data_IF_431644289230
#
_entry.id   IF_431644289230
#
_cell.length_a   1.000
_cell.length_b   1.000
_cell.length_c   1.000
_cell.angle_alpha   90.00
_cell.angle_beta   90.00
_cell.angle_gamma   90.00
#
_symmetry.space_group_name_H-M   'P 1'
#
loop_
_entity.id
_entity.type
_entity.pdbx_description
1 polymer ?
#
# COMPACT_ATOMS: atom_id res chain seq x y z
N UNK A 1 26.16 -7.21 84.11
CA UNK A 1 24.93 -7.39 83.69
C UNK A 1 24.49 -7.83 82.60
N UNK A 2 24.22 -8.72 81.61
CA UNK A 2 24.05 -9.87 80.92
C UNK A 2 23.29 -9.90 80.30
N UNK A 3 22.65 -9.10 79.34
CA UNK A 3 20.87 -9.20 78.67
C UNK A 3 21.47 -10.14 77.83
N UNK A 4 20.41 -11.35 77.66
CA UNK A 4 20.46 -12.38 76.74
C UNK A 4 19.00 -11.95 76.02
N UNK A 5 19.42 -12.05 74.61
CA UNK A 5 18.87 -11.52 73.23
C UNK A 5 18.08 -13.05 73.02
N UNK A 6 16.41 -13.13 72.97
CA UNK A 6 15.89 -13.87 72.36
C UNK A 6 14.70 -13.28 71.61
N UNK A 7 14.61 -13.83 70.31
CA UNK A 7 13.97 -14.44 69.44
C UNK A 7 13.63 -14.57 68.24
N UNK A 8 14.24 -15.06 67.49
CA UNK A 8 14.58 -14.81 65.70
C UNK A 8 14.53 -16.07 65.16
N UNK A 9 13.78 -17.12 65.58
CA UNK A 9 13.71 -18.43 65.18
C UNK A 9 12.55 -18.56 64.52
N UNK A 10 11.59 -17.95 64.12
CA UNK A 10 10.01 -18.11 63.71
C UNK A 10 9.65 -17.24 62.26
N UNK A 11 9.99 -16.52 62.20
CA UNK A 11 10.40 -15.57 60.83
C UNK A 11 10.81 -16.10 59.56
N UNK A 12 11.48 -17.02 59.24
CA UNK A 12 12.44 -17.67 58.25
C UNK A 12 11.38 -18.09 56.69
N UNK A 13 10.01 -18.82 57.46
CA UNK A 13 9.78 -19.39 56.18
C UNK A 13 8.79 -18.46 55.49
N UNK A 14 8.43 -17.29 56.68
CA UNK A 14 7.11 -16.29 55.87
C UNK A 14 8.38 -15.26 54.74
N UNK A 15 9.29 -15.28 54.71
CA UNK A 15 10.18 -14.29 54.18
C UNK A 15 10.75 -15.33 52.42
N UNK A 16 10.57 -16.41 52.74
CA UNK A 16 10.31 -17.33 51.17
C UNK A 16 9.12 -17.47 50.62
N UNK A 17 7.98 -17.42 51.44
CA UNK A 17 6.65 -17.49 50.59
C UNK A 17 6.38 -16.09 49.99
N UNK A 18 6.97 -14.95 50.64
CA UNK A 18 6.76 -13.87 50.20
C UNK A 18 7.62 -13.49 49.02
N UNK A 19 8.85 -13.87 49.05
CA UNK A 19 9.56 -13.25 47.50
C UNK A 19 8.92 -14.27 46.89
N UNK A 20 8.60 -15.79 46.96
CA UNK A 20 8.31 -16.41 46.36
C UNK A 20 6.90 -15.79 45.39
N UNK A 21 6.06 -14.79 46.21
CA UNK A 21 4.69 -14.78 45.83
C UNK A 21 5.00 -13.29 44.65
N UNK A 22 6.30 -12.15 45.10
CA UNK A 22 6.31 -11.01 44.79
C UNK A 22 7.10 -11.92 43.36
N UNK A 23 8.36 -12.78 42.99
CA UNK A 23 8.70 -13.50 41.82
C UNK A 23 7.55 -13.55 41.07
N UNK A 24 6.50 -14.33 41.55
CA UNK A 24 5.33 -15.06 40.68
C UNK A 24 4.65 -13.56 40.00
N UNK A 25 4.46 -12.94 40.67
CA UNK A 25 3.30 -11.82 40.12
C UNK A 25 4.49 -10.91 39.21
N UNK A 26 5.73 -10.92 39.64
CA UNK A 26 7.07 -10.13 38.81
C UNK A 26 6.99 -10.83 36.90
N UNK A 27 6.98 -12.43 37.43
CA UNK A 27 7.00 -13.03 35.99
C UNK A 27 5.73 -13.12 35.31
N UNK A 28 4.32 -12.55 36.31
CA UNK A 28 3.25 -12.58 35.16
C UNK A 28 3.17 -11.11 34.68
N UNK A 29 3.82 -10.16 35.33
CA UNK A 29 3.64 -8.77 34.70
C UNK A 29 4.74 -8.85 33.10
N UNK A 30 5.55 -9.43 33.40
CA UNK A 30 6.98 -9.59 32.50
C UNK A 30 6.45 -10.44 31.39
N UNK A 31 6.00 -11.50 31.32
CA UNK A 31 5.25 -12.21 30.46
C UNK A 31 4.06 -11.16 30.05
N UNK A 32 3.09 -10.81 30.36
CA UNK A 32 2.31 -10.23 29.85
C UNK A 32 2.56 -8.69 28.95
N UNK A 33 3.33 -8.06 29.44
CA UNK A 33 4.34 -7.11 28.94
C UNK A 33 4.79 -7.82 27.59
N UNK A 34 5.75 -9.14 27.28
CA UNK A 34 5.96 -9.33 26.07
C UNK A 34 5.02 -10.01 24.97
N UNK A 35 3.85 -10.55 25.72
CA UNK A 35 2.54 -10.86 24.92
C UNK A 35 2.22 -9.71 24.07
N UNK A 36 1.64 -8.43 24.95
CA UNK A 36 1.44 -7.61 24.42
C UNK A 36 2.58 -6.80 23.14
N UNK A 37 4.13 -6.83 23.52
CA UNK A 37 5.12 -6.23 22.42
C UNK A 37 4.82 -7.26 21.26
N UNK A 38 4.64 -8.53 21.60
CA UNK A 38 4.77 -9.53 20.27
C UNK A 38 3.34 -9.45 19.55
N UNK A 39 2.05 -8.81 20.51
CA UNK A 39 1.27 -8.53 19.25
C UNK A 39 1.23 -7.21 18.32
N UNK A 40 1.85 -5.89 19.26
CA UNK A 40 1.83 -5.04 18.40
C UNK A 40 3.30 -4.85 17.14
N UNK A 41 4.29 -5.55 17.53
CA UNK A 41 5.32 -6.44 16.69
C UNK A 41 4.76 -6.72 15.47
N UNK A 42 3.56 -7.70 15.50
CA UNK A 42 2.80 -8.48 14.47
C UNK A 42 1.73 -7.27 13.46
N UNK A 43 0.87 -6.89 14.41
CA UNK A 43 0.40 -5.22 13.45
C UNK A 43 0.97 -4.40 13.20
N UNK A 44 2.11 -4.30 14.03
CA UNK A 44 3.00 -2.88 13.08
C UNK A 44 3.62 -3.67 11.52
N UNK A 45 4.16 -4.64 11.77
CA UNK A 45 4.56 -5.76 10.13
C UNK A 45 3.14 -5.90 9.73
N UNK A 46 1.98 -6.05 9.70
CA UNK A 46 0.67 -6.54 8.68
C UNK A 46 0.87 -4.58 8.01
N UNK A 47 0.60 -3.46 9.05
CA UNK A 47 0.51 -2.65 8.38
C UNK A 47 1.25 -1.87 7.28
N UNK A 48 2.97 -2.02 8.40
CA UNK A 48 3.96 -1.88 7.40
C UNK A 48 3.61 -2.42 5.69
N UNK A 49 3.10 -3.90 5.27
CA UNK A 49 3.36 -4.44 4.53
C UNK A 49 1.93 -4.11 3.34
N UNK A 50 1.05 -3.43 4.58
CA UNK A 50 0.16 -2.82 3.16
C UNK A 50 0.21 -1.58 3.18
N UNK A 51 0.86 -0.97 3.93
CA UNK A 51 1.50 0.31 2.94
C UNK A 51 2.61 -0.38 1.88
N UNK A 52 3.33 -0.93 2.16
CA UNK A 52 4.07 -1.50 1.27
C UNK A 52 3.45 -1.48 -0.34
N UNK A 53 2.46 -2.75 -0.34
CA UNK A 53 2.07 -3.06 -1.35
C UNK A 53 0.96 -1.78 -1.87
N UNK A 54 0.58 -0.74 -1.32
CA UNK A 54 0.05 0.58 -1.51
C UNK A 54 0.78 1.24 -2.29
N UNK A 55 2.05 1.08 -1.53
CA UNK A 55 2.67 2.18 -2.44
C UNK A 55 3.23 1.86 -3.85
N UNK A 56 3.65 0.13 -3.79
CA UNK A 56 4.40 -0.43 -4.99
C UNK A 56 2.95 -0.29 -6.34
N UNK A 57 1.46 -0.66 -5.51
CA UNK A 57 0.18 -0.60 -6.52
C UNK A 57 0.18 1.28 -7.19
N UNK A 58 -0.01 2.13 -6.04
CA UNK A 58 0.46 3.90 -6.62
C UNK A 58 1.58 3.87 -7.78
N UNK A 59 2.49 3.32 -7.75
CA UNK A 59 3.74 3.43 -8.46
C UNK A 59 3.48 2.90 -9.94
N UNK A 60 3.00 1.78 -9.86
CA UNK A 60 1.99 1.41 -11.34
C UNK A 60 1.55 2.51 -12.06
N UNK A 61 0.31 2.56 -11.35
CA UNK A 61 -0.20 3.87 -11.93
C UNK A 61 0.24 5.22 -12.48
N UNK A 62 1.31 5.45 -11.36
CA UNK A 62 2.32 6.46 -12.05
C UNK A 62 3.33 6.56 -12.99
N UNK A 63 4.03 5.07 -13.29
CA UNK A 63 4.31 4.43 -14.36
C UNK A 63 3.82 4.52 -15.42
N UNK A 64 2.17 3.93 -15.56
CA UNK A 64 1.63 4.27 -16.65
C UNK A 64 1.11 5.34 -17.52
N UNK A 65 0.66 6.16 -16.18
CA UNK A 65 0.76 7.65 -16.71
C UNK A 65 1.43 8.57 -17.16
N UNK A 66 3.12 7.99 -16.64
CA UNK A 66 4.63 8.52 -17.25
C UNK A 66 4.20 8.07 -18.89
N UNK A 67 4.07 7.32 -19.30
CA UNK A 67 4.05 6.49 -20.89
C UNK A 67 3.15 7.35 -21.41
N UNK A 68 2.01 8.84 -20.94
CA UNK A 68 1.35 8.95 -21.99
C UNK A 68 2.25 9.97 -22.99
N UNK A 69 2.04 9.64 -24.46
CA UNK A 69 2.72 10.86 -25.29
C UNK A 69 4.26 9.59 -25.57
N UNK A 70 4.09 8.86 -25.13
CA UNK A 70 5.54 8.40 -25.42
C UNK A 70 5.68 7.40 -26.61
N UNK A 71 6.11 6.50 -27.23
CA UNK A 71 5.55 5.10 -28.07
C UNK A 71 5.31 4.36 -27.53
N UNK A 72 5.37 4.15 -26.28
CA UNK A 72 4.28 3.33 -25.45
C UNK A 72 2.93 3.40 -24.76
N UNK A 73 2.57 5.01 -25.35
CA UNK A 73 1.65 5.15 -24.65
C UNK A 73 0.66 4.11 -24.28
N UNK A 74 -0.41 4.32 -23.61
CA UNK A 74 -1.07 2.99 -23.41
C UNK A 74 -2.85 3.62 -23.83
N UNK A 75 -3.12 5.06 -23.99
CA UNK A 75 -4.21 5.47 -24.09
C UNK A 75 -4.52 5.80 -25.34
N UNK A 76 -4.08 4.89 -26.51
CA UNK A 76 -4.96 5.03 -28.08
C UNK A 76 -6.30 4.36 -28.08
N UNK A 77 -7.18 4.00 -27.68
CA UNK A 77 -8.66 3.96 -27.52
C UNK A 77 -8.64 2.20 -27.79
N UNK A 78 -7.50 1.15 -27.29
CA UNK A 78 -7.52 0.58 -27.15
C UNK A 78 -8.43 -0.34 -26.30
N UNK A 79 -9.37 -1.12 -26.11
CA UNK A 79 -10.36 -1.46 -25.19
C UNK A 79 -9.71 -1.92 -24.02
N UNK A 80 -8.38 -3.14 -23.98
CA UNK A 80 -7.81 -2.55 -22.72
C UNK A 80 -6.36 -3.42 -23.04
N UNK A 81 -4.95 -2.82 -22.79
CA UNK A 81 -3.90 -2.67 -22.36
C UNK A 81 -3.47 -3.47 -21.66
N UNK A 82 -3.04 -4.96 -21.64
CA UNK A 82 -2.35 -5.73 -21.29
C UNK A 82 -0.87 -5.62 -21.02
N UNK A 83 -0.46 -5.57 -19.63
CA UNK A 83 0.94 -4.88 -19.63
C UNK A 83 1.37 -3.76 -20.52
N UNK A 84 1.36 -2.72 -19.84
CA UNK A 84 2.13 -1.61 -20.47
C UNK A 84 3.20 -1.25 -20.69
N UNK A 85 4.03 -2.04 -19.73
CA UNK A 85 5.53 -1.96 -19.86
C UNK A 85 5.91 -3.08 -20.47
N UNK A 86 5.19 -3.59 -21.36
CA UNK A 86 5.88 -4.94 -22.47
C UNK A 86 6.97 -4.50 -23.22
N UNK A 87 7.90 -4.60 -23.57
CA UNK A 87 8.93 -4.47 -24.64
C UNK A 87 9.78 -3.15 -24.36
N UNK A 88 9.83 -2.60 -22.95
CA UNK A 88 10.90 -2.15 -22.55
C UNK A 88 11.79 -2.74 -21.95
N UNK A 89 12.93 -1.97 -22.61
CA UNK A 89 14.52 -2.47 -22.17
C UNK A 89 14.98 -2.45 -20.65
N UNK A 90 14.22 -1.23 -20.07
CA UNK A 90 14.26 -2.29 -18.32
C UNK A 90 12.73 -1.22 -17.77
N UNK A 91 11.66 -2.36 -17.26
CA UNK A 91 11.16 -1.70 -16.28
C UNK A 91 11.06 -0.80 -15.65
N UNK A 92 10.16 0.12 -15.22
CA UNK A 92 10.32 1.23 -14.77
C UNK A 92 10.13 0.85 -13.07
N UNK A 93 9.78 -0.05 -12.85
CA UNK A 93 9.28 -0.22 -11.01
C UNK A 93 10.51 -2.07 -10.44
N UNK A 94 11.65 -1.83 -11.77
CA UNK A 94 12.81 -2.72 -11.10
C UNK A 94 13.01 -2.56 -10.05
N UNK A 95 13.05 -1.37 -9.28
CA UNK A 95 14.24 -1.05 -8.32
C UNK A 95 12.69 -1.38 -6.70
N UNK A 96 11.54 -2.06 -7.34
CA UNK A 96 10.52 -2.12 -5.93
C UNK A 96 10.51 -3.72 -5.81
N UNK A 97 11.02 -4.20 -6.66
CA UNK A 97 10.96 -5.52 -6.83
C UNK A 97 12.39 -6.39 -5.76
N UNK A 98 12.32 -7.80 -5.65
CA UNK A 98 13.43 -7.99 -5.24
C UNK A 98 14.41 -8.68 -6.61
N UNK A 99 13.63 -9.17 -7.72
CA UNK A 99 14.05 -9.50 -8.77
C UNK A 99 13.74 -8.29 -9.74
N UNK A 100 14.69 -7.58 -10.51
CA UNK A 100 13.94 -7.15 -11.62
C UNK A 100 13.54 -7.33 -12.46
N UNK A 101 13.40 -8.72 -12.79
CA UNK A 101 12.55 -9.11 -13.91
C UNK A 101 11.55 -9.86 -13.66
N UNK A 102 11.35 -10.03 -12.65
CA UNK A 102 9.89 -10.33 -11.83
C UNK A 102 9.34 -9.43 -10.68
N UNK A 103 8.37 -8.69 -11.45
CA UNK A 103 7.59 -6.94 -10.74
C UNK A 103 6.38 -7.69 -10.77
N UNK A 104 5.84 -7.50 -9.09
CA UNK A 104 4.90 -8.43 -9.06
C UNK A 104 3.74 -7.42 -9.15
N UNK A 105 3.63 -6.86 -9.90
CA UNK A 105 2.79 -5.73 -10.19
C UNK A 105 2.54 -6.00 -11.28
N UNK A 106 0.47 -5.93 -11.40
CA UNK A 106 0.03 -6.50 -12.50
C UNK A 106 -0.49 -4.80 -12.87
N UNK A 107 -0.58 -4.41 -13.92
CA UNK A 107 -1.32 -3.14 -14.76
C UNK A 107 -1.98 -3.44 -15.94
N UNK A 108 -3.19 -2.64 -15.68
CA UNK A 108 -4.13 -2.82 -16.88
C UNK A 108 -4.65 -1.60 -17.10
N UNK A 109 -4.90 -1.01 -18.41
CA UNK A 109 -5.47 -0.21 -18.81
C UNK A 109 -6.93 -0.46 -19.93
N UNK A 110 -8.03 -0.17 -19.10
CA UNK A 110 -9.24 -0.04 -19.72
C UNK A 110 -9.68 0.97 -20.29
N UNK A 111 -10.19 0.66 -21.64
CA UNK A 111 -11.37 1.91 -22.07
C UNK A 111 -12.45 2.02 -21.53
N UNK A 112 -12.71 3.16 -21.15
CA UNK A 112 -14.44 3.40 -20.72
C UNK A 112 -15.51 4.10 -21.33
N UNK A 113 -15.05 4.62 -22.16
CA UNK A 113 -15.93 5.33 -23.26
C UNK A 113 -14.92 6.43 -23.90
N UNK A 114 -15.04 6.87 -25.72
CA UNK A 114 -14.47 7.24 -26.66
C UNK A 114 -15.64 8.64 -26.80
N UNK A 115 -14.41 10.00 -27.27
CA UNK A 115 -15.46 10.59 -28.05
C UNK A 115 -16.42 11.69 -27.18
N UNK A 116 -16.29 11.38 -25.97
CA UNK A 116 -17.49 12.27 -25.43
C UNK A 116 -17.20 13.45 -24.81
N UNK A 117 -18.26 14.43 -24.76
CA UNK A 117 -17.96 15.88 -23.93
C UNK A 117 -16.88 15.88 -23.17
N UNK A 118 -15.83 16.57 -22.88
CA UNK A 118 -15.22 17.06 -22.13
C UNK A 118 -15.84 17.78 -20.84
N UNK A 119 -15.21 17.29 -19.12
CA UNK A 119 -15.97 18.35 -18.45
C UNK A 119 -15.42 19.38 -18.39
N UNK A 120 -16.23 21.02 -18.02
CA UNK A 120 -15.79 22.14 -18.51
C UNK A 120 -16.10 22.76 -16.58
N UNK A 121 -15.22 23.81 -16.34
CA UNK A 121 -15.49 24.85 -15.15
C UNK A 121 -16.43 25.62 -15.97
N UNK A 122 -17.27 26.10 -14.91
CA UNK A 122 -18.30 27.14 -15.01
C UNK A 122 -17.71 28.27 -15.75
N UNK A 123 -16.95 28.74 -15.28
CA UNK A 123 -16.25 29.95 -16.48
C UNK A 123 -16.36 29.71 -17.65
N UNK A 124 -15.99 28.73 -18.14
CA UNK A 124 -15.70 28.37 -19.83
C UNK A 124 -16.79 28.02 -20.62
N UNK A 125 -17.62 28.08 -20.38
CA UNK A 125 -19.21 27.80 -21.11
C UNK A 125 -19.70 28.12 -22.16
N UNK A 126 -18.53 29.30 -22.11
CA UNK A 126 -19.12 30.51 -23.67
C UNK A 126 -18.30 30.30 -24.62
N UNK A 127 -17.06 29.27 -24.38
CA UNK A 127 -16.37 29.17 -25.98
C UNK A 127 -16.80 28.29 -26.60
N UNK A 128 -16.43 28.56 -28.02
CA UNK A 128 -16.29 27.59 -29.26
C UNK A 128 -16.65 26.15 -29.29
N UNK A 129 -15.42 25.79 -28.67
CA UNK A 129 -14.33 24.32 -28.92
C UNK A 129 -15.80 22.91 -29.00
N UNK A 130 -16.69 23.58 -28.53
CA UNK A 130 -17.76 22.56 -28.20
C UNK A 130 -17.56 22.08 -30.13
N UNK A 131 -17.24 20.48 -29.95
CA UNK A 131 -17.54 19.61 -30.99
C UNK A 131 -15.83 19.36 -32.00
N UNK A 132 -15.17 20.59 -31.22
CA UNK A 132 -13.41 20.62 -31.55
C UNK A 132 -12.86 19.54 -30.56
N UNK A 133 -12.85 19.23 -29.32
CA UNK A 133 -12.37 18.65 -28.92
C UNK A 133 -13.33 17.80 -28.33
N UNK A 134 -12.75 16.49 -28.30
CA UNK A 134 -13.71 15.21 -27.20
C UNK A 134 -12.78 14.52 -26.27
N UNK A 135 -13.28 14.05 -24.86
CA UNK A 135 -12.57 13.07 -24.17
C UNK A 135 -12.97 11.57 -24.44
N UNK A 136 -11.71 11.30 -24.18
CA UNK A 136 -11.10 9.39 -24.35
C UNK A 136 -11.49 9.26 -22.45
N UNK A 137 -12.03 8.31 -22.15
CA UNK A 137 -11.96 7.86 -20.81
C UNK A 137 -11.45 6.42 -20.58
N UNK A 138 -10.60 6.54 -19.69
CA UNK A 138 -9.87 5.70 -19.32
C UNK A 138 -9.55 4.62 -17.61
N UNK A 139 -9.37 3.63 -17.80
CA UNK A 139 -9.15 3.54 -15.88
C UNK A 139 -8.12 2.70 -15.70
N UNK A 140 -7.00 3.02 -15.05
CA UNK A 140 -5.92 1.94 -14.88
C UNK A 140 -6.59 1.46 -13.71
N UNK A 141 -5.87 0.00 -13.30
CA UNK A 141 -5.70 -0.63 -12.42
C UNK A 141 -4.79 -1.25 -12.72
N UNK A 142 -3.94 -1.07 -11.23
CA UNK A 142 -2.62 -1.48 -10.34
C UNK A 142 -2.51 -2.41 -9.26
N UNK A 143 -2.40 -3.57 -9.44
CA UNK A 143 -2.48 -4.56 -8.57
C UNK A 143 -0.91 -4.66 -8.11
N UNK A 144 -0.59 -4.89 -6.35
CA UNK A 144 0.27 -5.50 -5.74
C UNK A 144 -0.23 -6.66 -5.53
N UNK A 145 0.41 -8.09 -6.07
CA UNK A 145 0.28 -9.50 -5.70
C UNK A 145 1.12 -10.08 -5.34
N UNK A 146 2.22 -10.44 -3.97
CA UNK A 146 2.98 -10.94 -3.82
C UNK A 146 2.67 -12.03 -2.87
N UNK A 147 2.93 -13.46 -3.01
CA UNK A 147 2.64 -14.94 -2.16
C UNK A 147 3.11 -14.15 -0.48
N UNK A 148 1.85 -14.62 0.62
CA UNK A 148 2.48 -14.42 1.93
C UNK A 148 2.65 -12.99 2.16
N UNK A 149 2.16 -12.03 1.49
CA UNK A 149 1.89 -10.63 1.42
C UNK A 149 0.54 -10.02 2.06
N UNK A 150 0.18 -8.87 1.85
CA UNK A 150 -0.56 -7.86 1.66
C UNK A 150 -0.97 -7.63 0.14
N UNK A 151 -2.11 -7.61 -0.01
CA UNK A 151 -2.61 -7.99 -1.53
C UNK A 151 -3.06 -5.96 -1.69
N UNK A 152 -2.95 -5.34 -2.66
CA UNK A 152 -3.85 -4.47 -2.85
C UNK A 152 -3.31 -3.92 -4.25
N UNK A 153 -5.06 -3.71 -4.45
CA UNK A 153 -5.69 -2.53 -5.98
C UNK A 153 -5.48 -1.38 -5.76
N UNK A 154 -5.21 -0.78 -6.81
CA UNK A 154 -5.81 0.92 -6.97
C UNK A 154 -5.77 1.13 -8.01
N UNK A 155 -7.36 1.60 -8.34
CA UNK A 155 -7.82 2.19 -9.75
C UNK A 155 -7.74 4.12 -9.90
N UNK A 156 -7.61 4.42 -10.89
CA UNK A 156 -7.45 5.89 -11.32
C UNK A 156 -8.24 5.91 -12.59
N UNK A 157 -8.73 6.90 -12.43
CA UNK A 157 -9.44 7.54 -13.84
C UNK A 157 -8.89 8.39 -14.61
N UNK A 158 -8.76 8.14 -15.82
CA UNK A 158 -7.68 9.24 -16.47
C UNK A 158 -8.53 9.66 -17.79
N UNK A 159 -8.36 11.10 -17.78
CA UNK A 159 -9.22 11.51 -19.33
C UNK A 159 -8.04 12.14 -20.57
N UNK A 160 -8.05 11.42 -21.56
CA UNK A 160 -7.37 11.93 -22.94
C UNK A 160 -8.37 12.74 -23.32
N UNK A 161 -7.64 14.06 -24.09
CA UNK A 161 -8.50 15.16 -24.84
C UNK A 161 -8.17 14.70 -26.38
N UNK A 162 -8.57 14.65 -27.21
CA UNK A 162 -8.80 13.92 -28.45
C UNK A 162 -9.22 15.31 -29.16
N UNK A 163 -8.92 15.24 -30.47
CA UNK A 163 -9.43 16.78 -31.61
C UNK A 163 -10.87 15.50 -32.33
N UNK A 164 -11.86 16.49 -31.78
CA UNK A 164 -13.28 15.81 -32.00
C UNK A 164 -13.65 15.45 -33.63
N UNK A 165 -14.02 14.27 -33.96
CA UNK A 165 -14.40 14.07 -35.51
C UNK A 165 -15.12 14.85 -36.02
N UNK A 166 -16.16 15.77 -35.35
CA UNK A 166 -17.00 17.07 -36.29
C UNK A 166 -16.44 17.93 -36.58
N UNK A 167 -15.42 18.20 -36.95
CA UNK A 167 -14.87 19.40 -37.32
C UNK A 167 -14.91 19.95 -39.01
#
# INVERSE_FOLDING_TARGET
MNMRNRSTQHQQGVVLVTSLLFLLVVTIISITAANNSSLGLKMSANMQDAYQSFQVAEAGIYATLGLAGSAQDPFQRQALVDEPFAGMGTHPLRNMAADPNDVPIDVDVFLIAVARACPRPLASRGGTSIGLLDCDYYRIESEHDLPGKARTRVELGVVKTVIGGNG
#
